data_IF_924590251933
#
_entry.id   IF_924590251933
#
_cell.length_a   1.000
_cell.length_b   1.000
_cell.length_c   1.000
_cell.angle_alpha   90.00
_cell.angle_beta   90.00
_cell.angle_gamma   90.00
#
_symmetry.space_group_name_H-M   'P 1'
#
loop_
_entity.id
_entity.type
_entity.pdbx_description
1 polymer ?
#
# COMPACT_ATOMS: atom_id res chain seq x y z
N UNK A 1 -5.06 -11.43 -0.79
CA UNK A 1 -6.16 -10.81 -0.02
C UNK A 1 -5.83 -9.37 -0.92
N UNK A 2 -6.80 -8.03 -0.29
CA UNK A 2 -6.37 -6.95 -0.62
C UNK A 2 -7.10 -6.37 0.78
N UNK A 3 -6.17 -5.39 1.06
CA UNK A 3 -6.00 -4.49 2.35
C UNK A 3 -6.45 -3.10 2.08
N UNK A 4 -7.06 -2.26 3.01
CA UNK A 4 -7.55 -0.80 2.90
C UNK A 4 -7.02 -0.34 4.46
N UNK A 5 -6.12 0.80 4.30
CA UNK A 5 -6.10 1.65 5.69
C UNK A 5 -6.81 2.80 5.58
N UNK A 6 -7.54 3.09 6.63
CA UNK A 6 -8.71 4.70 6.87
C UNK A 6 -9.54 4.38 6.01
N UNK A 7 -10.55 5.25 5.46
CA UNK A 7 -11.17 5.43 4.81
C UNK A 7 -11.26 4.89 3.59
N UNK A 8 -12.07 4.31 2.85
CA UNK A 8 -11.63 3.71 1.45
C UNK A 8 -12.10 4.29 0.25
N UNK A 9 -12.54 5.91 0.69
CA UNK A 9 -12.67 7.02 -0.43
C UNK A 9 -10.95 7.68 -0.27
N UNK A 10 -10.44 7.89 0.68
CA UNK A 10 -9.24 8.64 0.59
C UNK A 10 -8.32 7.42 0.38
N UNK A 11 -8.44 5.93 0.44
CA UNK A 11 -6.76 4.93 0.49
C UNK A 11 -6.93 4.34 -0.74
N UNK A 12 -6.32 3.24 -0.94
CA UNK A 12 -5.55 2.14 -1.71
C UNK A 12 -5.95 1.31 -1.13
N UNK A 13 -6.14 0.15 -1.95
CA UNK A 13 -6.23 -1.22 -1.83
C UNK A 13 -4.63 -1.89 -2.13
N UNK A 14 -4.28 -2.57 -0.80
CA UNK A 14 -2.36 -3.46 -1.27
C UNK A 14 -2.92 -4.72 -1.15
N UNK A 15 -1.59 -5.27 -2.29
CA UNK A 15 -2.44 -6.79 -1.69
C UNK A 15 -1.40 -7.15 -0.77
N UNK A 16 -1.79 -8.16 -0.25
CA UNK A 16 -0.89 -9.38 0.67
C UNK A 16 -1.47 -10.75 0.42
N UNK A 17 -0.34 -11.59 0.49
CA UNK A 17 -0.13 -12.77 0.14
C UNK A 17 0.11 -13.08 2.04
N UNK A 18 -0.60 -14.53 1.59
CA UNK A 18 -0.43 -15.11 3.41
C UNK A 18 0.85 -15.87 3.42
N UNK A 19 1.24 -16.40 2.51
CA UNK A 19 2.46 -17.47 2.49
C UNK A 19 3.98 -16.27 2.39
N UNK A 20 3.72 -15.09 1.63
CA UNK A 20 4.94 -14.01 2.08
C UNK A 20 4.87 -13.59 3.87
N UNK A 21 5.82 -12.68 3.49
CA UNK A 21 6.37 -11.94 4.67
C UNK A 21 5.94 -10.60 4.65
N UNK A 22 4.76 -10.60 5.32
CA UNK A 22 4.06 -9.05 5.42
C UNK A 22 5.03 -7.50 5.88
N UNK A 23 5.06 -6.60 5.12
CA UNK A 23 5.77 -5.43 4.99
C UNK A 23 5.77 -4.90 6.82
N UNK A 24 6.53 -4.58 7.58
CA UNK A 24 6.83 -4.28 8.91
C UNK A 24 5.94 -2.99 8.90
N UNK A 25 5.68 -1.92 7.86
CA UNK A 25 5.21 -0.76 8.20
C UNK A 25 2.96 -0.96 8.07
N UNK A 26 2.99 -2.65 7.69
CA UNK A 26 2.05 -2.86 7.15
C UNK A 26 1.46 -3.73 8.87
N UNK A 27 1.78 -4.28 9.61
CA UNK A 27 2.18 -5.25 10.93
C UNK A 27 2.46 -4.23 11.82
N UNK A 28 2.58 -2.78 11.45
CA UNK A 28 2.63 -1.97 13.18
C UNK A 28 1.13 -1.74 13.60
N UNK A 29 0.62 -2.03 14.35
CA UNK A 29 -0.13 -1.51 15.18
C UNK A 29 -0.67 0.17 15.13
N UNK A 30 -1.78 0.22 15.17
CA UNK A 30 -1.95 2.26 15.32
C UNK A 30 -1.92 2.31 17.16
N UNK A 31 -1.11 2.26 17.70
CA UNK A 31 -0.57 2.52 18.62
C UNK A 31 -0.80 4.15 19.58
N UNK A 32 -1.98 4.34 19.89
CA UNK A 32 -2.23 5.76 19.93
C UNK A 32 -0.93 6.77 20.84
N UNK A 33 0.36 5.95 20.66
CA UNK A 33 0.74 6.80 21.83
C UNK A 33 2.55 7.14 20.97
N UNK A 34 2.42 6.43 20.04
CA UNK A 34 3.27 6.37 18.85
C UNK A 34 3.12 6.78 17.34
N UNK A 35 3.35 8.18 17.39
CA UNK A 35 3.06 8.48 15.81
C UNK A 35 4.72 8.64 15.47
N UNK A 36 4.54 6.89 14.86
CA UNK A 36 5.74 6.48 14.89
C UNK A 36 5.70 6.47 12.44
N UNK A 37 6.55 7.28 12.29
CA UNK A 37 6.12 7.71 10.71
C UNK A 37 6.48 6.13 9.70
N UNK A 38 6.67 5.17 10.89
CA UNK A 38 6.74 3.72 9.91
C UNK A 38 5.63 3.10 10.14
N UNK A 39 4.42 3.44 10.75
CA UNK A 39 3.05 2.71 10.59
C UNK A 39 2.70 3.35 9.21
N UNK A 40 1.94 2.08 8.20
CA UNK A 40 0.78 2.51 7.44
C UNK A 40 -0.35 3.20 8.04
N UNK A 41 -0.71 2.36 9.16
CA UNK A 41 -2.15 3.39 9.90
C UNK A 41 -1.60 4.05 9.85
N UNK A 42 -0.71 5.03 10.44
CA UNK A 42 -0.62 6.39 10.71
C UNK A 42 -0.22 6.93 9.69
N UNK A 43 0.25 6.66 8.12
CA UNK A 43 0.53 7.45 7.00
C UNK A 43 -1.04 7.78 6.84
N UNK A 44 -1.67 6.62 6.45
CA UNK A 44 -3.19 6.96 5.93
C UNK A 44 -4.01 7.79 6.98
N UNK A 45 -3.68 7.46 8.04
CA UNK A 45 -4.80 8.78 9.01
C UNK A 45 -4.37 9.77 8.72
N UNK A 46 -2.96 10.50 8.33
CA UNK A 46 -3.03 11.67 8.07
C UNK A 46 -3.27 12.06 6.79
N UNK A 47 -3.20 11.35 5.89
CA UNK A 47 -3.76 11.81 4.64
C UNK A 47 -5.47 11.89 4.67
N UNK A 48 -6.12 10.97 5.59
CA UNK A 48 -7.45 10.88 5.82
C UNK A 48 -8.03 12.43 6.14
N UNK A 49 -7.17 12.85 7.57
CA UNK A 49 -7.34 14.04 8.31
C UNK A 49 -6.94 15.64 7.24
N UNK A 50 -5.86 15.45 6.42
CA UNK A 50 -5.58 16.19 5.24
C UNK A 50 -6.35 16.53 4.48
N UNK A 51 -7.46 15.36 3.61
CA UNK A 51 -8.57 15.05 3.06
C UNK A 51 -9.57 15.92 3.34
N UNK A 52 -9.51 15.96 4.62
CA UNK A 52 -11.29 16.29 5.82
C UNK A 52 -10.94 17.78 5.62
N UNK A 53 -9.48 18.57 5.23
CA UNK A 53 -10.00 19.63 5.12
C UNK A 53 -10.69 20.71 3.90
N UNK A 54 -10.75 19.78 2.71
CA UNK A 54 -11.77 20.41 2.16
C UNK A 54 -12.24 18.96 1.10
N UNK A 55 -13.00 18.41 1.60
CA UNK A 55 -13.63 16.71 0.92
C UNK A 55 -14.39 17.16 -0.33
N UNK A 56 -15.04 18.40 -0.73
CA UNK A 56 -15.21 18.31 -2.44
C UNK A 56 -14.15 18.33 -3.34
N UNK A 57 -12.95 18.76 -2.61
CA UNK A 57 -12.20 19.19 -3.48
C UNK A 57 -11.12 17.80 -3.56
N UNK A 58 -10.65 17.65 -2.48
CA UNK A 58 -9.45 16.46 -2.63
C UNK A 58 -10.10 14.49 -2.44
N UNK A 59 -11.61 14.76 -2.32
CA UNK A 59 -11.95 13.22 -2.43
C UNK A 59 -11.45 13.00 -4.26
N UNK A 60 -12.50 13.97 -5.13
CA UNK A 60 -12.29 13.07 -6.78
C UNK A 60 -10.75 13.49 -7.27
N UNK A 61 -9.76 14.55 -6.08
CA UNK A 61 -8.37 15.16 -6.87
C UNK A 61 -7.30 13.39 -6.29
N UNK A 62 -7.90 13.00 -5.14
CA UNK A 62 -7.04 11.77 -4.77
C UNK A 62 -7.50 10.69 -5.43
N UNK A 63 -9.04 10.09 -6.09
CA UNK A 63 -9.10 9.40 -6.74
C UNK A 63 -8.51 9.09 -7.61
N UNK A 64 -8.35 10.39 -9.02
CA UNK A 64 -7.96 10.31 -10.18
C UNK A 64 -5.92 10.18 -9.46
N UNK A 65 -5.63 10.18 -8.60
CA UNK A 65 -4.01 10.12 -7.96
C UNK A 65 -3.56 9.13 -7.71
N UNK A 66 -4.82 8.47 -7.14
CA UNK A 66 -4.29 6.69 -7.15
C UNK A 66 -4.27 5.79 -8.17
N UNK A 67 -4.84 6.32 -9.40
CA UNK A 67 -4.99 5.81 -10.98
C UNK A 67 -3.73 4.98 -10.89
N UNK A 68 -2.45 5.91 -11.82
CA UNK A 68 -1.15 5.41 -11.81
C UNK A 68 -0.52 4.62 -10.86
N UNK A 69 -0.66 4.47 -9.70
CA UNK A 69 -0.15 3.66 -8.70
C UNK A 69 -1.18 2.18 -8.70
N UNK A 70 -2.10 2.29 -8.79
CA UNK A 70 -3.03 0.67 -9.38
C UNK A 70 -2.85 0.36 -10.32
N UNK A 71 -2.72 1.21 -11.49
CA UNK A 71 -2.43 0.77 -12.64
C UNK A 71 -0.59 -0.44 -12.61
N UNK A 72 -0.09 0.38 -11.59
CA UNK A 72 1.70 -0.27 -11.90
C UNK A 72 1.64 -1.07 -10.58
N UNK A 73 0.54 -1.13 -9.96
CA UNK A 73 0.56 -2.38 -8.49
C UNK A 73 -0.36 -3.58 -9.61
N UNK A 74 -1.01 -3.44 -10.33
CA UNK A 74 -1.83 -4.57 -10.93
C UNK A 74 -0.84 -5.38 -12.12
N UNK A 75 -0.03 -3.95 -12.39
CA UNK A 75 1.24 -5.01 -13.35
C UNK A 75 2.24 -6.08 -12.99
N UNK A 76 2.58 -5.02 -11.81
CA UNK A 76 3.51 -5.72 -11.01
C UNK A 76 3.04 -6.67 -10.20
N UNK A 77 1.91 -6.83 -9.95
CA UNK A 77 1.39 -8.47 -9.35
C UNK A 77 1.15 -9.38 -10.16
N UNK A 78 0.87 -9.09 -11.37
CA UNK A 78 0.68 -9.78 -12.09
C UNK A 78 2.06 -10.47 -12.76
N UNK A 79 3.01 -10.06 -12.86
CA UNK A 79 4.27 -10.68 -12.81
C UNK A 79 5.07 -11.24 -12.16
N UNK A 80 4.86 -10.73 -10.42
CA UNK A 80 5.01 -11.37 -9.57
C UNK A 80 4.75 -12.61 -9.03
N UNK A 81 3.15 -12.76 -9.44
CA UNK A 81 2.45 -14.04 -9.81
C UNK A 81 2.98 -14.78 -10.17
N UNK A 82 3.10 -14.56 -11.60
CA UNK A 82 3.55 -14.86 -12.71
C UNK A 82 5.08 -15.58 -12.11
N UNK A 83 6.18 -14.90 -11.86
CA UNK A 83 7.43 -15.46 -11.51
C UNK A 83 7.44 -16.69 -9.96
N UNK A 84 6.55 -16.17 -8.81
CA UNK A 84 5.76 -17.27 -8.25
C UNK A 84 5.69 -18.66 -8.58
N UNK A 85 4.14 -18.77 -9.28
CA UNK A 85 3.69 -19.81 -10.00
C UNK A 85 4.78 -20.81 -10.53
N UNK A 86 5.68 -20.12 -11.34
CA UNK A 86 7.18 -21.09 -11.61
C UNK A 86 8.08 -21.36 -11.19
N UNK A 87 8.31 -20.65 -9.77
CA UNK A 87 8.91 -21.17 -8.96
C UNK A 87 8.53 -22.19 -8.00
N UNK A 88 7.14 -22.18 -7.43
CA UNK A 88 6.38 -22.82 -7.21
C UNK A 88 6.26 -24.90 -7.94
N UNK A 89 6.49 -24.16 -9.58
CA UNK A 89 6.05 -25.25 -9.91
C UNK A 89 7.76 -26.39 -10.66
N UNK A 90 8.85 -25.90 -9.66
CA UNK A 90 9.85 -26.22 -10.19
C UNK A 90 10.71 -26.51 -8.95
N UNK A 91 9.33 -26.88 -7.66
CA UNK A 91 9.46 -27.52 -6.24
C UNK A 91 10.03 -26.20 -5.08
N UNK A 92 10.03 -24.88 -5.54
CA UNK A 92 10.96 -23.82 -4.69
C UNK A 92 9.98 -23.10 -4.54
N UNK A 93 9.17 -23.41 -3.02
CA UNK A 93 8.17 -22.90 -2.61
C UNK A 93 8.62 -21.67 -1.91
N UNK A 94 9.86 -21.80 -1.22
CA UNK A 94 10.71 -21.12 -0.38
C UNK A 94 11.02 -19.28 -1.30
N UNK A 95 11.92 -19.74 -2.52
CA UNK A 95 11.93 -18.82 -3.00
C UNK A 95 10.58 -18.15 -3.96
N UNK A 96 9.65 -18.51 -4.21
CA UNK A 96 8.43 -18.15 -4.29
C UNK A 96 7.53 -17.19 -3.03
N UNK A 97 7.83 -17.35 -1.85
CA UNK A 97 7.57 -16.58 -0.74
C UNK A 97 8.19 -15.57 -1.21
N UNK A 98 9.79 -15.70 -0.60
CA UNK A 98 10.13 -14.39 -1.07
C UNK A 98 9.90 -13.66 -2.05
N UNK A 99 10.07 -13.80 -3.09
CA UNK A 99 9.59 -13.41 -4.26
C UNK A 99 8.40 -12.53 -3.80
N UNK A 100 6.90 -13.00 -3.47
CA UNK A 100 5.94 -12.39 -3.49
C UNK A 100 6.08 -10.93 -2.02
N UNK A 101 7.04 -11.37 -1.29
CA UNK A 101 7.14 -10.39 -0.32
C UNK A 101 8.16 -9.05 -0.45
N UNK A 102 9.00 -9.53 -1.61
CA UNK A 102 10.10 -8.28 -2.28
C UNK A 102 8.94 -7.36 -2.86
N UNK A 103 8.06 -8.17 -3.48
CA UNK A 103 6.55 -7.14 -4.03
C UNK A 103 6.11 -6.69 -3.16
N UNK A 104 5.66 -7.22 -2.10
CA UNK A 104 4.81 -6.00 -0.80
C UNK A 104 5.64 -5.40 -0.79
N UNK A 105 6.58 -5.45 0.05
CA UNK A 105 7.75 -4.24 0.48
C UNK A 105 7.99 -3.12 -1.13
N UNK A 106 7.44 -3.08 -2.21
CA UNK A 106 8.30 -2.23 -2.65
C UNK A 106 6.89 -1.82 -3.07
N UNK A 107 5.67 -2.16 -3.31
CA UNK A 107 4.67 -1.87 -3.20
C UNK A 107 4.04 -0.77 -1.65
N UNK A 108 4.09 -1.42 -0.88
CA UNK A 108 4.32 -0.40 0.40
C UNK A 108 5.58 0.68 0.55
N UNK A 109 6.27 0.64 -0.09
CA UNK A 109 7.51 1.54 -0.13
C UNK A 109 6.69 2.73 -1.37
N UNK A 110 6.18 2.34 -2.46
CA UNK A 110 5.71 3.45 -3.16
C UNK A 110 4.42 3.87 -2.68
N UNK A 111 3.66 3.03 -1.81
CA UNK A 111 2.11 3.79 -1.24
C UNK A 111 2.54 4.72 -0.11
N UNK A 112 3.83 4.74 0.45
CA UNK A 112 4.34 5.32 1.45
C UNK A 112 4.92 7.22 0.65
N UNK A 113 5.31 6.77 -0.20
CA UNK A 113 6.02 7.89 -1.16
C UNK A 113 4.71 9.10 -1.87
N UNK A 114 3.26 7.97 -2.34
CA UNK A 114 2.33 8.86 -2.61
C UNK A 114 1.36 9.41 -1.58
N UNK A 115 1.21 8.63 0.05
CA UNK A 115 0.53 9.13 0.48
C UNK A 115 1.32 10.42 1.30
N UNK A 116 2.65 10.47 1.40
CA UNK A 116 3.31 11.77 1.68
C UNK A 116 3.00 12.98 0.68
N UNK A 117 3.34 12.64 -0.48
CA UNK A 117 2.84 13.42 -1.26
C UNK A 117 1.55 14.26 -1.19
N UNK A 118 0.53 12.86 -1.56
CA UNK A 118 -0.77 13.41 -1.52
C UNK A 118 -1.40 14.56 -0.03
N UNK A 119 -1.02 13.86 0.83
CA UNK A 119 -1.18 14.87 1.91
C UNK A 119 -0.93 16.19 2.09
N UNK A 120 0.64 16.22 1.41
CA UNK A 120 1.01 17.82 1.51
C UNK A 120 0.10 18.64 -0.02
N UNK A 121 -0.33 18.03 -1.15
CA UNK A 121 -1.10 18.98 -1.65
C UNK A 121 -2.67 18.85 -1.57
N UNK A 122 -3.73 18.47 -0.65
CA UNK A 122 -4.28 17.89 0.08
C UNK A 122 -4.70 19.39 1.07
N UNK A 123 -3.30 19.34 1.91
CA UNK A 123 -2.89 20.58 2.54
C UNK A 123 -2.97 22.01 2.41
N UNK A 124 -2.41 21.93 1.36
CA UNK A 124 -1.66 23.00 0.44
C UNK A 124 -2.87 24.11 0.04
#
# INVERSE_FOLDING_TARGET
MWVSFAVPCSSVFLPVYLDGIVPAAMARGGEQRETSGDSLWWKFQALELAAATDLERNIPWLREAWKPFEADVERARKLAESEATALRSKGDAHAASLRLSQFMEATVARAVECVDDFARECSA
#
